data_IF_628779796723
#
_entry.id   IF_628779796723
#
_cell.length_a   1.000
_cell.length_b   1.000
_cell.length_c   1.000
_cell.angle_alpha   90.00
_cell.angle_beta   90.00
_cell.angle_gamma   90.00
#
_symmetry.space_group_name_H-M   'P 1'
#
loop_
_entity.id
_entity.type
_entity.pdbx_description
1 polymer ?
#
# COMPACT_ATOMS: atom_id res chain seq x y z
N UNK A 1 -17.54 -2.51 -23.48
CA UNK A 1 -16.54 -1.50 -22.70
C UNK A 1 -16.04 -2.24 -21.38
N UNK A 2 -14.87 -1.88 -21.02
CA UNK A 2 -14.36 -2.15 -19.81
C UNK A 2 -14.95 -1.23 -18.81
N UNK A 3 -15.08 -1.76 -16.98
CA UNK A 3 -15.51 -1.12 -16.18
C UNK A 3 -14.02 -0.23 -15.81
N UNK A 4 -14.49 1.35 -15.23
CA UNK A 4 -13.01 1.28 -14.64
C UNK A 4 -12.82 0.92 -13.33
N UNK A 5 -11.74 0.73 -13.01
CA UNK A 5 -11.57 0.05 -11.92
C UNK A 5 -12.44 0.45 -10.79
N UNK A 6 -12.32 1.80 -10.36
CA UNK A 6 -12.53 2.27 -9.09
C UNK A 6 -14.91 2.15 -9.46
N UNK A 7 -15.22 1.59 -10.02
CA UNK A 7 -16.24 1.32 -10.10
C UNK A 7 -16.97 -0.09 -9.94
N UNK A 8 -15.42 -1.09 -9.95
CA UNK A 8 -15.40 -2.42 -9.99
C UNK A 8 -15.25 -2.75 -8.00
N UNK A 9 -15.13 -2.12 -7.24
CA UNK A 9 -15.15 -2.10 -5.66
C UNK A 9 -16.73 -1.12 -5.27
N UNK A 10 -16.91 -2.58 -4.24
CA UNK A 10 -18.42 -1.71 -3.77
C UNK A 10 -18.92 -2.63 -2.30
N UNK A 11 -18.33 -1.72 -1.18
CA UNK A 11 -18.06 -2.59 -0.42
C UNK A 11 -19.17 -2.67 0.55
N UNK A 12 -20.26 -2.03 -0.27
CA UNK A 12 -21.79 -2.74 0.25
C UNK A 12 -22.59 -3.84 -0.03
N UNK A 13 -22.05 -4.44 -1.39
CA UNK A 13 -21.90 -5.85 -1.86
C UNK A 13 -21.16 -6.80 -1.72
N UNK A 14 -19.97 -6.45 -1.65
CA UNK A 14 -18.65 -7.73 -0.38
C UNK A 14 -17.62 -6.71 0.06
N UNK A 15 -16.95 -6.88 1.45
CA UNK A 15 -15.61 -5.94 1.87
C UNK A 15 -14.62 -7.40 1.33
N UNK A 16 -14.48 -8.52 0.29
CA UNK A 16 -13.63 -9.86 -0.06
C UNK A 16 -13.32 -9.04 -1.70
N UNK A 17 -11.79 -8.90 -1.87
CA UNK A 17 -11.27 -8.66 -3.34
C UNK A 17 -9.68 -9.66 -3.48
N UNK A 18 -10.74 -9.93 -4.40
CA UNK A 18 -8.56 -10.70 -5.24
C UNK A 18 -8.44 -9.73 -5.93
N UNK A 19 -7.13 -9.45 -5.58
CA UNK A 19 -6.34 -8.11 -6.15
C UNK A 19 -4.46 -9.25 -6.92
N UNK A 20 -4.40 -9.01 -8.26
CA UNK A 20 -3.52 -9.34 -8.66
C UNK A 20 -2.88 -8.35 -9.53
N UNK A 21 -1.09 -8.32 -9.14
CA UNK A 21 -0.11 -7.36 -9.94
C UNK A 21 1.09 -7.94 -10.48
N UNK A 22 0.90 -7.67 -11.82
CA UNK A 22 1.71 -8.50 -12.91
C UNK A 22 3.30 -7.68 -12.87
N UNK A 23 4.54 -8.41 -13.06
CA UNK A 23 5.53 -7.68 -13.84
C UNK A 23 4.98 -7.16 -15.11
N UNK A 24 5.61 -6.42 -16.31
CA UNK A 24 5.65 -6.16 -17.23
C UNK A 24 7.21 -6.14 -17.96
N UNK A 25 7.09 -6.63 -19.23
CA UNK A 25 8.84 -6.61 -19.90
C UNK A 25 9.64 -7.43 -19.52
N UNK A 26 9.09 -9.07 -18.90
CA UNK A 26 10.20 -9.96 -18.61
C UNK A 26 10.69 -9.92 -17.19
N UNK A 27 10.73 -8.77 -16.75
CA UNK A 27 10.97 -8.43 -15.45
C UNK A 27 10.67 -9.42 -14.51
N UNK A 28 11.66 -10.24 -13.61
CA UNK A 28 10.92 -11.48 -12.68
C UNK A 28 11.17 -10.26 -11.08
N UNK A 29 9.28 -11.10 -10.68
CA UNK A 29 9.14 -10.84 -9.35
C UNK A 29 10.47 -12.02 -8.43
N UNK A 30 9.99 -12.86 -9.27
CA UNK A 30 11.25 -14.11 -8.73
C UNK A 30 11.50 -15.07 -9.57
N UNK A 31 12.32 -16.02 -8.90
CA UNK A 31 12.53 -17.24 -9.86
C UNK A 31 14.00 -16.97 -10.89
N UNK A 32 13.98 -18.23 -11.37
CA UNK A 32 15.20 -18.07 -12.18
C UNK A 32 15.32 -17.41 -13.63
N UNK A 33 15.70 -16.68 -14.14
CA UNK A 33 15.68 -16.13 -15.72
C UNK A 33 17.24 -16.93 -16.50
N UNK A 34 15.66 -18.24 -17.45
CA UNK A 34 16.38 -18.94 -18.01
C UNK A 34 17.20 -18.65 -19.30
N UNK A 35 17.65 -17.48 -19.62
CA UNK A 35 18.24 -16.97 -19.96
C UNK A 35 19.68 -16.56 -19.75
N UNK A 36 19.69 -15.83 -18.75
CA UNK A 36 21.26 -15.42 -17.96
C UNK A 36 21.59 -16.37 -16.77
N UNK A 37 20.70 -17.41 -16.33
CA UNK A 37 20.65 -18.26 -15.07
C UNK A 37 20.43 -17.30 -13.88
N UNK A 38 20.60 -15.90 -13.83
CA UNK A 38 20.21 -15.20 -12.73
C UNK A 38 19.30 -15.55 -11.67
N UNK A 39 19.13 -15.83 -10.51
CA UNK A 39 18.33 -16.12 -9.42
C UNK A 39 17.69 -15.26 -9.02
N UNK A 40 16.85 -14.90 -8.78
CA UNK A 40 15.71 -13.74 -8.14
C UNK A 40 14.69 -14.04 -6.94
N UNK A 41 15.13 -15.78 -6.82
CA UNK A 41 14.04 -16.30 -5.57
C UNK A 41 13.87 -15.83 -4.37
N UNK A 42 15.18 -14.86 -3.73
CA UNK A 42 15.28 -13.98 -2.67
C UNK A 42 14.12 -12.78 -2.72
N UNK A 43 13.77 -12.33 -4.04
CA UNK A 43 12.42 -11.52 -4.26
C UNK A 43 11.47 -11.49 -3.82
N UNK A 44 11.02 -12.91 -3.36
CA UNK A 44 9.90 -13.84 -2.99
C UNK A 44 9.49 -13.16 -1.57
N UNK A 45 10.57 -13.46 -0.22
CA UNK A 45 10.22 -12.62 0.88
C UNK A 45 10.15 -11.11 0.67
N UNK A 46 10.80 -10.35 0.03
CA UNK A 46 10.43 -8.79 -0.45
C UNK A 46 8.96 -8.86 -0.75
N UNK A 47 8.47 -9.63 -1.19
CA UNK A 47 7.15 -9.34 -1.63
C UNK A 47 6.20 -9.67 -0.11
N UNK A 48 6.43 -11.22 0.77
CA UNK A 48 5.90 -11.50 1.95
C UNK A 48 5.76 -10.72 2.17
N UNK A 49 6.86 -10.17 2.86
CA UNK A 49 7.10 -9.15 4.15
C UNK A 49 6.60 -8.23 4.16
N UNK A 50 6.32 -7.68 2.94
CA UNK A 50 5.50 -6.29 2.62
C UNK A 50 4.35 -6.70 3.03
N UNK A 51 3.76 -7.46 2.48
CA UNK A 51 2.09 -7.62 2.25
C UNK A 51 1.84 -8.22 3.87
N UNK A 52 2.15 -8.46 4.38
CA UNK A 52 2.51 -9.02 6.12
C UNK A 52 2.66 -7.16 6.76
N UNK A 53 3.39 -6.70 6.65
CA UNK A 53 3.69 -5.25 7.43
C UNK A 53 2.60 -4.34 6.58
N UNK A 54 2.09 -4.81 5.76
CA UNK A 54 1.06 -3.75 5.07
C UNK A 54 -0.22 -3.45 5.86
N UNK A 55 -0.44 -5.21 5.80
CA UNK A 55 -1.65 -5.87 6.58
C UNK A 55 -2.20 -5.37 8.17
N UNK A 56 -0.82 -5.03 9.11
CA UNK A 56 -0.77 -4.91 10.04
C UNK A 56 -1.17 -3.00 10.13
N UNK A 57 -1.13 -2.24 9.39
CA UNK A 57 -1.02 -0.90 9.37
C UNK A 57 -2.32 -0.39 8.12
N UNK A 58 -2.96 -0.94 7.69
CA UNK A 58 -4.00 -1.22 6.94
C UNK A 58 -5.43 -1.54 7.60
N UNK A 59 -6.63 -0.95 7.66
CA UNK A 59 -7.66 -1.67 8.12
C UNK A 59 -8.28 -2.44 6.81
N UNK A 60 -7.17 -3.66 6.54
CA UNK A 60 -7.67 -4.04 5.35
C UNK A 60 -6.84 -5.96 5.73
N UNK A 61 -7.21 -6.69 6.43
CA UNK A 61 -7.15 -8.22 6.25
C UNK A 61 -6.34 -8.69 4.89
N UNK A 62 -5.20 -9.41 4.87
CA UNK A 62 -4.84 -10.61 4.09
C UNK A 62 -5.63 -11.61 4.66
N UNK A 63 -6.24 -11.82 3.89
CA UNK A 63 -6.72 -13.78 4.16
C UNK A 63 -6.32 -14.80 3.30
N UNK A 64 -5.59 -14.20 1.98
CA UNK A 64 -4.61 -15.13 1.04
C UNK A 64 -3.55 -14.60 0.43
N UNK A 65 -2.48 -15.36 0.05
CA UNK A 65 -1.58 -14.96 -0.84
C UNK A 65 -0.78 -15.90 -1.42
N UNK A 66 -0.50 -15.18 -2.84
CA UNK A 66 0.50 -16.01 -3.76
C UNK A 66 1.13 -15.37 -4.18
N UNK A 67 2.79 -15.54 -3.87
CA UNK A 67 3.84 -15.04 -5.05
C UNK A 67 4.30 -16.04 -6.11
N UNK A 68 4.33 -15.48 -7.09
CA UNK A 68 4.69 -16.01 -8.51
C UNK A 68 5.76 -15.45 -9.45
N UNK A 69 6.22 -16.05 -10.13
CA UNK A 69 7.69 -15.69 -10.89
C UNK A 69 7.66 -14.24 -11.73
N UNK A 70 6.49 -13.92 -11.79
CA UNK A 70 6.25 -12.65 -12.62
C UNK A 70 5.05 -12.02 -12.18
N UNK A 71 4.17 -12.64 -11.06
CA UNK A 71 3.04 -11.34 -10.51
C UNK A 71 2.57 -12.19 -8.90
N UNK A 72 1.87 -11.77 -8.52
CA UNK A 72 1.24 -12.20 -7.00
C UNK A 72 -0.26 -12.02 -7.15
N UNK A 73 -0.72 -12.85 -6.25
CA UNK A 73 -2.21 -12.94 -5.92
C UNK A 73 -2.29 -12.20 -4.25
N UNK A 74 -3.56 -11.53 -4.16
CA UNK A 74 -3.30 -10.84 -2.66
C UNK A 74 -5.14 -11.02 -2.59
N UNK A 75 -5.73 -11.95 -1.60
CA UNK A 75 -7.11 -11.67 -1.26
C UNK A 75 -7.13 -10.80 0.34
N UNK A 76 -8.15 -10.07 -0.42
CA UNK A 76 -7.82 -8.77 1.02
C UNK A 76 -9.38 -8.93 1.51
N UNK A 77 -9.79 -8.66 2.85
CA UNK A 77 -10.99 -7.85 3.47
C UNK A 77 -10.97 -6.80 3.97
N UNK A 78 -11.90 -5.43 3.27
CA UNK A 78 -11.39 -4.32 3.83
C UNK A 78 -12.29 -4.30 5.45
N UNK A 79 -11.68 -3.59 6.23
CA UNK A 79 -12.68 -3.52 7.82
C UNK A 79 -12.78 -2.10 7.93
N UNK A 80 -13.95 -1.38 7.31
CA UNK A 80 -14.64 -0.04 7.35
C UNK A 80 -14.78 0.17 9.00
N UNK A 81 -15.15 -1.15 9.72
CA UNK A 81 -15.43 -0.74 10.95
C UNK A 81 -14.32 -0.54 12.02
N UNK A 82 -13.26 -1.05 11.71
CA UNK A 82 -11.94 -1.09 12.44
C UNK A 82 -11.55 0.38 12.03
N UNK A 83 -11.20 0.80 10.50
CA UNK A 83 -11.07 1.94 10.51
C UNK A 83 -11.56 3.67 11.43
N UNK A 84 -12.79 2.95 11.10
CA UNK A 84 -13.96 3.81 11.78
C UNK A 84 -13.56 4.27 13.60
N UNK A 85 -13.39 2.74 13.97
CA UNK A 85 -13.43 2.47 15.26
C UNK A 85 -11.74 3.12 16.08
N UNK A 86 -10.81 3.46 14.70
CA UNK A 86 -9.33 4.31 15.32
C UNK A 86 -9.97 5.51 15.86
N UNK A 87 -9.18 6.16 17.11
CA UNK A 87 -8.86 7.52 17.29
C UNK A 87 -8.43 8.81 16.05
N UNK A 88 -8.32 9.62 15.93
CA UNK A 88 -8.21 10.80 15.65
C UNK A 88 -6.36 10.09 15.43
N UNK A 89 -5.35 10.05 16.66
CA UNK A 89 -4.43 9.78 16.86
C UNK A 89 -4.10 8.46 16.21
N UNK A 90 -4.66 7.17 16.63
CA UNK A 90 -4.15 6.23 15.59
C UNK A 90 -4.36 6.27 14.32
N UNK A 91 -5.11 7.14 13.97
CA UNK A 91 -5.16 7.18 12.23
C UNK A 91 -3.61 7.62 11.52
N UNK A 92 -3.63 8.89 12.37
CA UNK A 92 -1.79 9.45 11.69
C UNK A 92 -1.07 8.99 12.40
N UNK A 93 -0.99 7.52 13.35
CA UNK A 93 0.43 6.87 13.76
C UNK A 93 0.34 5.78 12.61
N UNK A 94 -0.67 5.00 12.21
CA UNK A 94 -0.69 4.36 11.19
C UNK A 94 -0.64 5.04 10.03
N UNK A 95 -0.99 6.03 9.36
CA UNK A 95 -0.51 6.54 8.22
C UNK A 95 1.15 6.59 8.65
N UNK A 96 1.83 7.26 9.47
CA UNK A 96 3.13 7.43 9.51
C UNK A 96 4.05 6.74 9.51
N UNK A 97 3.62 5.12 10.08
CA UNK A 97 4.30 4.11 9.39
C UNK A 97 4.39 3.81 8.01
N UNK A 98 3.60 4.57 7.13
CA UNK A 98 4.23 4.36 5.91
C UNK A 98 4.35 5.00 5.05
N UNK A 99 3.81 6.83 5.33
CA UNK A 99 4.14 7.79 4.64
C UNK A 99 4.65 9.01 5.56
N UNK A 100 5.55 9.24 5.37
CA UNK A 100 5.64 10.81 6.23
C UNK A 100 4.80 11.70 6.97
N UNK A 101 3.82 11.70 6.31
CA UNK A 101 2.82 12.93 6.98
C UNK A 101 3.36 14.26 6.26
N UNK A 102 2.22 15.19 7.36
CA UNK A 102 2.45 16.76 7.07
C UNK A 102 3.31 17.20 8.74
N UNK A 103 4.03 18.25 8.46
CA UNK A 103 4.49 18.89 9.95
C UNK A 103 3.21 19.10 11.05
N UNK A 104 2.20 19.22 10.47
CA UNK A 104 0.91 19.35 11.31
C UNK A 104 0.73 17.97 12.00
N UNK A 105 0.36 17.11 11.18
CA UNK A 105 0.08 15.95 11.52
C UNK A 105 1.43 15.35 12.73
N UNK A 106 2.39 15.82 12.09
CA UNK A 106 3.43 15.10 13.47
C UNK A 106 3.63 15.79 14.53
N UNK A 107 3.26 17.03 14.58
CA UNK A 107 2.72 18.00 15.32
C UNK A 107 2.25 17.40 16.54
N UNK A 108 0.62 16.80 16.06
CA UNK A 108 -0.22 16.15 16.58
C UNK A 108 -0.09 15.19 17.25
N UNK A 109 0.89 14.19 16.79
CA UNK A 109 1.28 12.60 16.84
C UNK A 109 2.18 12.83 18.14
N UNK A 110 3.16 13.97 18.33
CA UNK A 110 3.90 14.43 19.50
C UNK A 110 3.32 15.11 20.21
N UNK A 111 2.17 15.49 20.41
CA UNK A 111 0.97 16.40 21.46
C UNK A 111 1.11 17.75 21.55
N UNK A 112 2.05 17.91 19.95
CA UNK A 112 2.47 19.64 20.46
C UNK A 112 1.15 20.32 20.23
N UNK A 113 1.25 21.68 20.61
CA UNK A 113 0.24 23.05 20.45
C UNK A 113 -0.20 23.01 18.61
N UNK A 114 -1.54 22.41 18.85
CA UNK A 114 -2.07 23.39 16.84
C UNK A 114 -2.31 24.19 17.13
N UNK A 115 -1.99 24.92 16.26
CA UNK A 115 -2.56 26.49 16.13
C UNK A 115 -4.10 26.31 15.57
N UNK A 116 -5.02 27.57 15.94
CA UNK A 116 -6.60 27.34 15.85
C UNK A 116 -6.48 27.59 14.94
N UNK A 117 -6.01 28.04 13.43
CA UNK A 117 -5.97 28.04 12.24
C UNK A 117 -5.39 26.90 11.41
N UNK A 118 -4.39 25.65 11.83
CA UNK A 118 -4.17 24.43 11.39
C UNK A 118 -5.32 23.62 11.94
N UNK A 119 -5.94 23.69 12.52
CA UNK A 119 -6.78 22.73 13.06
C UNK A 119 -7.90 21.97 12.19
N UNK A 120 -8.25 22.89 10.75
CA UNK A 120 -9.44 22.43 9.96
C UNK A 120 -8.53 21.75 8.84
N UNK A 121 -7.16 21.83 8.63
CA UNK A 121 -6.28 21.44 7.65
C UNK A 121 -5.58 19.84 8.58
N UNK A 122 -5.99 20.02 9.85
CA UNK A 122 -5.28 18.85 10.43
C UNK A 122 -6.59 17.82 10.55
N UNK A 123 -7.73 18.25 10.66
CA UNK A 123 -9.47 17.17 10.64
C UNK A 123 -9.20 16.70 9.31
N UNK A 124 -9.13 17.91 8.35
CA UNK A 124 -8.88 17.02 6.92
C UNK A 124 -7.88 15.99 6.27
N UNK A 125 -6.94 16.19 6.79
CA UNK A 125 -5.59 15.21 6.61
C UNK A 125 -5.83 13.94 7.37
N UNK A 126 -6.26 13.96 8.74
CA UNK A 126 -7.39 12.68 9.51
C UNK A 126 -8.11 12.24 8.55
N UNK A 127 -9.55 12.82 8.36
CA UNK A 127 -10.26 11.42 7.25
C UNK A 127 -9.98 11.08 6.09
N UNK A 128 -8.77 11.96 5.19
CA UNK A 128 -8.49 11.85 4.02
C UNK A 128 -7.80 10.37 4.39
N UNK A 129 -6.90 10.36 5.62
CA UNK A 129 -5.82 9.14 5.96
C UNK A 129 -6.81 7.78 6.00
N UNK A 130 -7.97 8.32 7.08
CA UNK A 130 -8.75 6.91 7.32
C UNK A 130 -9.04 6.33 6.27
N UNK A 131 -9.69 7.19 5.09
CA UNK A 131 -10.35 6.82 3.86
C UNK A 131 -9.41 6.22 3.41
N UNK A 132 -7.90 6.07 3.38
CA UNK A 132 -6.39 5.60 2.58
C UNK A 132 -6.72 4.31 3.20
N UNK A 133 -6.59 4.74 4.21
CA UNK A 133 -6.32 3.09 5.14
C UNK A 133 -6.96 1.98 5.13
N UNK A 134 -8.19 2.32 4.46
CA UNK A 134 -9.53 1.61 4.14
C UNK A 134 -8.99 0.78 2.35
N UNK A 135 -8.81 1.85 1.79
CA UNK A 135 -8.57 1.89 0.29
C UNK A 135 -7.94 1.05 -0.13
N UNK A 136 -8.19 -0.27 -1.04
CA UNK A 136 -7.59 -1.53 -1.73
C UNK A 136 -6.43 -0.92 -2.82
N UNK A 137 -6.94 0.61 -3.40
CA UNK A 137 -5.71 0.91 -3.91
C UNK A 137 -4.88 1.66 -3.41
N UNK A 138 -4.81 2.24 -2.58
CA UNK A 138 -3.65 2.65 -1.59
C UNK A 138 -3.36 1.43 -0.90
N UNK A 139 -3.58 0.43 -0.52
CA UNK A 139 -3.17 -0.95 -0.05
C UNK A 139 -1.87 -0.99 -1.18
N UNK A 140 -2.87 -1.54 -2.35
CA UNK A 140 -1.76 -2.05 -3.39
C UNK A 140 -0.79 -0.63 -3.92
N UNK A 141 -1.03 0.04 -3.65
CA UNK A 141 0.14 1.30 -4.11
C UNK A 141 1.48 1.13 -3.06
N UNK A 142 1.06 1.31 -1.57
CA UNK A 142 2.08 0.95 -0.79
C UNK A 142 3.06 -0.22 -0.75
N UNK A 143 1.66 -1.48 -1.25
CA UNK A 143 3.08 -2.94 -1.58
C UNK A 143 3.49 -2.78 -2.84
N UNK A 144 3.33 -2.03 -3.93
CA UNK A 144 3.86 -2.30 -5.43
C UNK A 144 5.18 -1.64 -5.15
N UNK A 145 5.01 -0.04 -4.75
CA UNK A 145 5.82 1.04 -5.25
C UNK A 145 7.43 0.53 -4.14
N UNK A 146 7.38 -0.13 -3.13
CA UNK A 146 8.51 -0.19 -2.51
C UNK A 146 9.70 -1.41 -3.59
N UNK A 147 8.38 -2.68 -4.10
CA UNK A 147 8.76 -3.46 -4.33
C UNK A 147 9.62 -3.20 -5.80
N UNK A 148 8.89 -2.36 -6.62
CA UNK A 148 9.52 -2.01 -8.07
C UNK A 148 10.61 -1.09 -8.10
N UNK A 149 10.67 -0.56 -6.90
CA UNK A 149 12.03 0.34 -6.36
C UNK A 149 12.93 -0.59 -5.91
N UNK A 150 12.68 -1.57 -5.38
CA UNK A 150 13.70 -2.26 -5.08
C UNK A 150 14.37 -3.18 -6.00
N UNK A 151 13.54 -3.55 -7.00
CA UNK A 151 13.64 -4.89 -8.25
C UNK A 151 14.39 -3.86 -9.46
N UNK A 152 14.07 -2.57 -9.65
CA UNK A 152 14.58 -1.51 -10.80
C UNK A 152 16.11 -1.16 -10.01
N UNK A 153 16.51 -0.99 -8.87
CA UNK A 153 17.41 -0.43 -8.50
C UNK A 153 18.63 -1.69 -8.37
N UNK A 154 18.30 -3.22 -8.52
CA UNK A 154 18.67 -4.39 -8.43
C UNK A 154 19.42 -4.23 -9.75
N UNK A 155 18.06 -4.64 -10.26
CA UNK A 155 18.23 -4.33 -11.94
C UNK A 155 19.09 -3.17 -12.90
N UNK A 156 19.67 -2.46 -12.11
CA UNK A 156 20.39 -1.28 -12.70
C UNK A 156 19.25 -0.44 -13.56
N UNK A 157 17.77 -0.62 -13.50
CA UNK A 157 16.46 -0.06 -14.27
C UNK A 157 16.64 1.67 -13.81
N UNK A 158 16.66 2.75 -14.06
CA UNK A 158 16.54 3.75 -14.05
C UNK A 158 14.36 4.11 -14.65
N UNK A 159 14.14 3.61 -13.47
CA UNK A 159 12.09 4.03 -13.87
C UNK A 159 12.36 5.79 -14.08
N UNK A 160 12.27 5.60 -15.22
CA UNK A 160 11.80 7.37 -15.49
C UNK A 160 9.68 7.41 -15.23
N UNK A 161 9.65 8.25 -14.33
CA UNK A 161 8.25 8.87 -13.81
C UNK A 161 8.53 8.39 -11.77
N UNK A 162 8.89 8.85 -11.44
CA UNK A 162 8.63 9.68 -10.30
C UNK A 162 7.52 10.74 -10.45
N UNK A 163 6.21 10.01 -10.22
CA UNK A 163 5.47 11.24 -9.75
C UNK A 163 5.74 11.69 -7.92
N UNK A 164 6.27 12.93 -8.01
CA UNK A 164 6.74 13.58 -6.91
C UNK A 164 5.39 13.79 -6.09
N UNK A 165 5.49 13.91 -4.47
CA UNK A 165 4.60 13.68 -3.03
C UNK A 165 3.34 14.72 -3.89
#
# INVERSE_FOLDING_TARGET
MARPRSRLISLEDTPFYHCVSRCVRKNFLMGVDRDTGKSYEHRREWVESRILEIASIFAIDVSAYAVMSNHFHVVLRVDIYEANAWSDREVVEHWHQLFKGTEITQKFTKGELIESYEVSSLKHAIALFRSRLSDISWFMRALNEPIARMANKEDHCTSSKQSHP
#
